data_IF_937011190130
#
_entry.id   IF_937011190130
#
_cell.length_a   1.000
_cell.length_b   1.000
_cell.length_c   1.000
_cell.angle_alpha   90.00
_cell.angle_beta   90.00
_cell.angle_gamma   90.00
#
_symmetry.space_group_name_H-M   'P 1'
#
loop_
_entity.id
_entity.type
_entity.pdbx_description
1 polymer ?
#
# COMPACT_ATOMS: atom_id res chain seq x y z
N UNK A 1 10.76 -41.06 4.37
CA UNK A 1 11.09 -41.09 5.81
C UNK A 1 9.62 -40.86 6.73
N UNK A 2 9.90 -41.21 8.15
CA UNK A 2 8.43 -41.23 8.76
C UNK A 2 8.44 -39.72 9.88
N UNK A 3 7.58 -38.99 10.35
CA UNK A 3 7.90 -37.88 11.05
C UNK A 3 6.38 -38.22 11.90
N UNK A 4 6.88 -37.31 12.64
CA UNK A 4 5.81 -37.14 13.86
C UNK A 4 5.65 -36.14 14.70
N UNK A 5 4.51 -36.04 14.83
CA UNK A 5 4.26 -34.74 15.96
C UNK A 5 2.67 -35.11 16.63
N UNK A 6 2.19 -33.95 17.08
CA UNK A 6 1.41 -33.99 18.26
C UNK A 6 -0.28 -33.83 17.18
N UNK A 7 -1.35 -34.87 18.07
CA UNK A 7 -2.96 -34.29 16.87
C UNK A 7 -3.19 -33.55 16.85
N UNK A 8 -4.08 -32.90 16.42
CA UNK A 8 -5.12 -31.92 16.06
C UNK A 8 -4.15 -30.45 15.51
N UNK A 9 -3.71 -30.78 14.22
CA UNK A 9 -2.44 -29.91 13.58
C UNK A 9 -3.20 -28.61 13.00
N UNK A 10 -2.48 -27.63 12.93
CA UNK A 10 -2.58 -26.32 13.20
C UNK A 10 -1.30 -25.64 11.72
N UNK A 11 -1.55 -24.79 11.32
CA UNK A 11 -0.69 -24.32 10.07
C UNK A 11 0.63 -24.82 10.36
N UNK A 12 1.43 -24.52 11.23
CA UNK A 12 2.67 -25.27 10.86
C UNK A 12 3.15 -26.22 10.71
N UNK A 13 2.40 -27.10 11.49
CA UNK A 13 2.00 -28.83 11.65
C UNK A 13 1.55 -29.28 10.15
N UNK A 14 0.53 -28.62 9.36
CA UNK A 14 0.00 -28.77 8.19
C UNK A 14 1.19 -28.20 6.99
N UNK A 15 1.81 -27.14 7.08
CA UNK A 15 2.72 -26.38 6.40
C UNK A 15 3.82 -27.42 6.19
N UNK A 16 4.40 -28.20 6.99
CA UNK A 16 5.93 -28.54 7.45
C UNK A 16 5.81 -30.18 6.91
N UNK A 17 4.61 -30.62 6.49
CA UNK A 17 4.41 -32.34 5.61
C UNK A 17 4.41 -32.07 4.63
N UNK A 18 3.60 -30.80 3.84
CA UNK A 18 3.45 -30.26 2.81
C UNK A 18 5.09 -30.16 1.90
N UNK A 19 5.63 -29.44 2.82
CA UNK A 19 7.15 -28.46 2.20
C UNK A 19 8.08 -29.77 2.38
N UNK A 20 7.72 -31.07 3.34
CA UNK A 20 9.18 -31.84 3.00
C UNK A 20 8.49 -32.54 2.05
N UNK A 21 6.96 -33.09 1.83
CA UNK A 21 6.50 -33.70 0.25
C UNK A 21 7.27 -33.27 -0.76
N UNK A 22 6.89 -32.06 -0.84
CA UNK A 22 7.63 -31.17 -2.31
C UNK A 22 9.32 -30.91 -2.33
N UNK A 23 10.02 -30.64 -1.11
CA UNK A 23 10.96 -30.32 -1.87
C UNK A 23 12.29 -31.01 -0.83
N UNK A 24 11.79 -32.04 -0.03
CA UNK A 24 12.83 -32.60 0.71
C UNK A 24 12.68 -34.36 0.55
N UNK A 25 11.82 -34.85 0.29
CA UNK A 25 11.62 -36.57 0.26
C UNK A 25 9.69 -36.49 0.13
N UNK A 26 9.44 -37.10 -1.38
CA UNK A 26 8.20 -36.76 -1.96
C UNK A 26 7.78 -37.95 -1.25
N UNK A 27 8.14 -39.10 -0.58
CA UNK A 27 7.64 -40.55 -0.10
C UNK A 27 7.93 -40.31 1.62
N UNK A 28 7.73 -38.80 2.01
CA UNK A 28 7.84 -39.01 3.38
C UNK A 28 5.82 -38.89 4.32
N UNK A 29 6.08 -39.96 5.24
CA UNK A 29 5.08 -40.51 5.90
C UNK A 29 4.92 -39.30 7.23
N UNK A 30 3.11 -38.82 7.59
CA UNK A 30 2.89 -38.53 8.47
C UNK A 30 2.39 -39.24 9.72
N UNK A 31 2.49 -39.11 10.69
CA UNK A 31 1.56 -39.72 11.70
C UNK A 31 1.40 -38.63 13.02
N UNK A 32 0.17 -38.67 13.79
CA UNK A 32 -0.32 -37.88 14.74
C UNK A 32 -0.81 -38.64 15.74
N UNK A 33 -0.30 -38.24 17.58
CA UNK A 33 -0.65 -39.05 18.16
C UNK A 33 -1.02 -37.99 19.53
N UNK A 34 -1.16 -38.51 20.09
CA UNK A 34 -1.47 -37.35 22.00
C UNK A 34 0.43 -36.67 22.21
N UNK A 35 0.05 -35.80 22.54
CA UNK A 35 0.89 -34.76 23.53
C UNK A 35 2.67 -36.12 23.56
N UNK A 36 1.68 -36.39 24.91
CA UNK A 36 2.67 -37.24 25.81
C UNK A 36 3.14 -38.23 25.28
N UNK A 37 2.89 -38.69 23.68
CA UNK A 37 3.18 -40.17 23.38
C UNK A 37 4.22 -39.85 22.21
N UNK A 38 4.32 -38.31 21.82
CA UNK A 38 5.52 -38.22 20.46
C UNK A 38 6.72 -38.74 20.49
N UNK A 39 7.12 -38.55 21.83
CA UNK A 39 9.00 -38.77 22.06
C UNK A 39 9.03 -40.53 21.92
N UNK A 40 7.93 -40.89 22.99
CA UNK A 40 8.05 -42.30 23.26
C UNK A 40 7.58 -42.84 21.95
N UNK A 41 6.44 -42.51 20.90
CA UNK A 41 6.76 -43.71 19.68
C UNK A 41 7.35 -42.79 18.21
N UNK A 42 7.92 -41.59 18.61
CA UNK A 42 8.88 -41.12 18.03
C UNK A 42 10.80 -42.31 18.03
N UNK A 43 10.64 -42.41 18.58
CA UNK A 43 11.55 -43.58 19.56
C UNK A 43 11.48 -44.67 19.15
N UNK A 44 10.38 -45.65 19.64
CA UNK A 44 9.60 -46.66 18.83
C UNK A 44 9.75 -47.15 17.42
N UNK A 45 9.58 -45.97 16.77
CA UNK A 45 9.20 -46.19 15.06
C UNK A 45 10.37 -45.37 14.11
N UNK A 46 11.66 -45.35 15.52
CA UNK A 46 12.32 -44.51 14.44
C UNK A 46 12.20 -43.42 13.75
N UNK A 47 10.92 -42.63 14.16
CA UNK A 47 10.51 -41.17 13.17
C UNK A 47 11.14 -39.92 13.87
N UNK A 48 11.19 -38.91 12.92
CA UNK A 48 11.43 -37.95 13.22
C UNK A 48 10.44 -36.85 13.85
N UNK A 49 10.67 -36.44 14.73
CA UNK A 49 9.62 -35.86 16.00
C UNK A 49 9.92 -34.40 15.27
N UNK A 50 8.83 -33.32 15.16
CA UNK A 50 8.65 -32.28 14.96
C UNK A 50 7.64 -31.43 15.70
N UNK A 51 7.68 -30.09 15.38
CA UNK A 51 6.82 -28.73 16.14
C UNK A 51 6.27 -29.39 17.63
N UNK A 52 7.16 -29.65 18.06
CA UNK A 52 7.39 -30.16 19.81
C UNK A 52 8.36 -29.23 20.45
N UNK A 53 8.69 -29.37 21.92
CA UNK A 53 9.87 -29.25 22.37
C UNK A 53 10.52 -29.58 22.83
N UNK A 54 11.81 -29.68 22.82
CA UNK A 54 12.92 -30.39 22.81
C UNK A 54 13.78 -31.09 21.62
N UNK A 55 13.08 -31.21 20.32
CA UNK A 55 13.24 -31.79 19.53
C UNK A 55 14.19 -31.24 18.33
N UNK A 56 14.73 -31.43 17.71
CA UNK A 56 15.86 -30.82 16.57
C UNK A 56 14.89 -29.87 15.72
N UNK A 57 13.61 -30.35 14.94
CA UNK A 57 12.55 -29.88 14.02
C UNK A 57 11.73 -29.17 15.31
N UNK A 58 12.06 -27.81 15.37
CA UNK A 58 11.20 -26.85 16.40
C UNK A 58 11.39 -25.64 15.83
N UNK A 59 10.66 -24.92 16.69
CA UNK A 59 10.65 -23.18 16.88
C UNK A 59 11.91 -22.76 17.50
N UNK A 60 12.56 -21.70 16.75
CA UNK A 60 13.67 -21.02 17.13
C UNK A 60 13.56 -19.29 17.28
N UNK A 61 13.40 -19.10 18.25
CA UNK A 61 13.19 -17.38 18.50
C UNK A 61 11.54 -16.81 17.53
N UNK A 62 12.09 -16.10 16.86
CA UNK A 62 10.95 -15.79 15.90
C UNK A 62 10.48 -16.71 14.82
N UNK A 63 11.04 -17.68 14.71
CA UNK A 63 11.12 -18.96 13.67
C UNK A 63 10.14 -20.23 13.81
N UNK A 64 9.30 -20.47 13.24
CA UNK A 64 8.60 -21.77 13.30
C UNK A 64 9.37 -22.51 13.01
N UNK A 65 8.43 -24.18 12.81
CA UNK A 65 9.45 -25.76 12.15
C UNK A 65 9.18 -25.47 10.91
N UNK A 66 8.87 -25.15 9.35
CA UNK A 66 8.58 -24.54 8.89
C UNK A 66 10.06 -23.96 8.41
N UNK A 67 10.12 -22.71 8.84
CA UNK A 67 11.10 -22.26 8.81
C UNK A 67 12.46 -22.42 9.22
N UNK A 68 12.73 -23.80 10.08
CA UNK A 68 13.89 -24.25 10.31
C UNK A 68 14.27 -25.45 9.37
N UNK A 69 12.83 -26.12 8.41
CA UNK A 69 13.38 -27.04 7.87
C UNK A 69 13.71 -26.18 6.57
N UNK A 70 13.17 -25.14 5.83
CA UNK A 70 13.60 -24.12 4.79
C UNK A 70 14.96 -24.24 4.78
N UNK A 71 15.95 -23.65 6.40
CA UNK A 71 17.24 -23.49 6.03
C UNK A 71 17.69 -24.90 6.48
N UNK A 72 17.36 -25.72 7.07
CA UNK A 72 18.18 -26.98 7.04
C UNK A 72 18.24 -27.68 5.93
N UNK A 73 17.23 -27.48 5.49
CA UNK A 73 17.57 -28.29 3.77
C UNK A 73 18.13 -27.69 2.87
N UNK A 74 17.98 -26.54 2.88
CA UNK A 74 19.10 -24.90 1.87
C UNK A 74 18.01 -25.27 0.56
N UNK A 75 16.46 -24.87 1.10
CA UNK A 75 15.68 -24.92 0.14
C UNK A 75 15.85 -23.16 -0.26
N UNK A 76 16.04 -23.09 -1.52
CA UNK A 76 16.13 -21.35 -2.20
C UNK A 76 15.25 -21.10 -3.20
N UNK A 77 14.00 -21.90 -3.66
CA UNK A 77 13.07 -21.32 -3.64
C UNK A 77 12.18 -19.99 -3.45
N UNK A 78 12.30 -19.40 -4.54
CA UNK A 78 11.35 -17.76 -4.08
C UNK A 78 10.39 -17.52 -3.68
N UNK A 79 9.39 -18.69 -3.75
CA UNK A 79 7.65 -18.41 -3.88
C UNK A 79 7.78 -19.05 -1.92
N UNK A 80 8.64 -19.98 -2.26
CA UNK A 80 8.90 -20.63 -0.93
C UNK A 80 9.57 -19.52 0.16
N UNK A 81 10.45 -18.83 -0.01
CA UNK A 81 10.51 -17.54 0.39
C UNK A 81 9.34 -16.95 1.20
N UNK A 82 8.52 -16.57 0.57
CA UNK A 82 7.34 -15.49 0.74
C UNK A 82 6.26 -16.46 1.53
N UNK A 83 5.84 -18.22 1.20
CA UNK A 83 5.39 -18.62 1.97
C UNK A 83 5.86 -18.94 3.55
N UNK A 84 7.18 -18.99 3.51
CA UNK A 84 7.37 -18.95 5.22
C UNK A 84 7.34 -18.17 5.39
N UNK A 85 6.86 -16.41 4.99
CA UNK A 85 6.67 -15.40 6.04
C UNK A 85 5.01 -15.32 6.18
N UNK A 86 4.05 -15.84 5.26
CA UNK A 86 3.01 -16.13 5.26
C UNK A 86 2.65 -16.88 6.75
N UNK A 87 3.26 -18.19 6.86
CA UNK A 87 3.20 -19.58 7.57
C UNK A 87 3.46 -18.96 9.21
N UNK A 88 4.76 -18.42 9.28
CA UNK A 88 5.34 -17.55 10.40
C UNK A 88 4.40 -16.78 10.99
N UNK A 89 4.05 -15.30 10.05
CA UNK A 89 2.85 -14.50 10.88
C UNK A 89 1.59 -15.36 10.95
N UNK A 90 1.34 -16.56 10.44
CA UNK A 90 0.14 -16.83 11.05
C UNK A 90 -0.18 -17.77 11.71
N UNK A 91 1.29 -18.76 12.12
CA UNK A 91 1.80 -19.51 13.06
C UNK A 91 1.76 -18.79 14.71
N UNK A 92 2.49 -17.50 14.34
CA UNK A 92 2.82 -16.67 15.70
C UNK A 92 2.03 -15.71 15.98
N UNK A 93 0.91 -15.55 15.51
CA UNK A 93 -0.45 -15.00 15.30
C UNK A 93 0.29 -13.72 15.13
N UNK A 94 1.31 -13.70 14.37
CA UNK A 94 1.79 -11.78 13.76
C UNK A 94 1.08 -11.65 12.14
N UNK A 95 -0.13 -11.57 12.36
CA UNK A 95 -0.60 -11.24 11.08
C UNK A 95 -0.22 -10.11 10.30
N UNK A 96 0.39 -9.00 10.94
CA UNK A 96 1.11 -8.09 10.37
C UNK A 96 2.67 -8.00 9.61
N UNK A 97 3.14 -9.25 9.58
CA UNK A 97 4.18 -9.48 8.79
C UNK A 97 3.73 -9.75 7.23
N UNK A 98 2.88 -10.72 6.96
CA UNK A 98 1.77 -10.84 5.60
C UNK A 98 0.77 -10.98 5.74
N UNK A 99 0.33 -9.92 4.69
CA UNK A 99 -1.44 -9.75 4.75
C UNK A 99 -2.10 -10.75 4.29
N UNK A 100 -1.35 -11.78 4.08
CA UNK A 100 -1.88 -13.37 3.83
C UNK A 100 -2.35 -13.99 5.14
N UNK A 101 -1.48 -13.44 5.95
CA UNK A 101 -1.27 -14.59 6.98
C UNK A 101 -2.47 -15.07 7.67
N UNK A 102 -3.31 -13.70 8.30
CA UNK A 102 -4.58 -13.28 8.72
C UNK A 102 -5.68 -14.63 8.16
N UNK A 103 -5.55 -14.50 6.89
CA UNK A 103 -6.25 -15.46 6.03
C UNK A 103 -6.71 -16.92 5.99
N UNK A 104 -4.40 -17.43 5.74
CA UNK A 104 -4.25 -18.79 6.34
C UNK A 104 -4.72 -18.70 7.36
N UNK A 105 -4.43 -18.52 8.65
CA UNK A 105 -4.74 -18.79 9.53
C UNK A 105 -6.36 -19.23 10.25
N UNK A 106 -7.53 -18.05 9.64
CA UNK A 106 -8.54 -18.14 9.46
C UNK A 106 -9.12 -19.73 8.88
N UNK A 107 -8.50 -19.95 7.88
CA UNK A 107 -9.17 -21.11 6.45
C UNK A 107 -8.17 -22.20 7.73
N UNK A 108 -7.27 -22.08 8.04
CA UNK A 108 -6.67 -23.25 9.26
C UNK A 108 -7.30 -23.77 10.28
N UNK A 109 -8.01 -22.32 10.74
CA UNK A 109 -8.48 -22.64 11.84
C UNK A 109 -10.05 -23.50 11.83
N UNK A 110 -10.79 -22.89 10.65
CA UNK A 110 -11.93 -23.22 10.24
C UNK A 110 -11.97 -24.90 9.99
N UNK A 111 -10.76 -24.91 9.10
CA UNK A 111 -10.27 -26.23 8.43
C UNK A 111 -10.45 -27.54 9.81
N UNK A 112 -9.34 -27.27 10.77
CA UNK A 112 -9.39 -27.88 11.66
C UNK A 112 -10.47 -28.46 12.55
N UNK A 113 -11.38 -26.97 12.89
CA UNK A 113 -12.70 -27.36 13.21
C UNK A 113 -13.98 -27.99 12.65
N UNK A 114 -13.73 -28.36 11.40
CA UNK A 114 -14.65 -28.56 10.59
C UNK A 114 -14.15 -30.31 10.12
N UNK A 115 -13.15 -30.65 10.46
CA UNK A 115 -12.44 -31.67 10.44
C UNK A 115 -11.82 -32.26 11.45
N UNK A 116 -12.03 -33.68 12.11
CA UNK A 116 -11.79 -34.25 13.14
C UNK A 116 -10.77 -34.83 12.62
N UNK A 117 -10.83 -36.00 11.88
CA UNK A 117 -9.51 -36.74 11.07
C UNK A 117 -8.58 -35.68 10.88
N UNK A 118 -7.22 -36.26 11.18
CA UNK A 118 -6.34 -35.22 11.19
C UNK A 118 -5.55 -35.56 9.79
N UNK A 119 -5.17 -36.76 9.19
CA UNK A 119 -4.90 -37.10 8.18
C UNK A 119 -6.14 -37.06 6.87
N UNK A 120 -7.34 -36.99 7.46
CA UNK A 120 -8.05 -35.98 6.08
C UNK A 120 -7.74 -34.08 6.13
N UNK A 121 -7.54 -34.15 7.49
CA UNK A 121 -7.15 -32.65 7.80
C UNK A 121 -5.72 -32.80 6.77
N UNK A 122 -4.72 -32.34 7.01
CA UNK A 122 -3.39 -33.03 6.48
C UNK A 122 -3.72 -32.70 5.02
N UNK A 123 -4.73 -33.86 4.09
CA UNK A 123 -4.57 -34.13 2.63
C UNK A 123 -5.79 -32.65 2.30
N UNK A 124 -6.77 -32.66 3.17
CA UNK A 124 -7.59 -31.42 2.55
C UNK A 124 -6.41 -29.80 2.73
N UNK A 125 -5.65 -29.94 3.39
CA UNK A 125 -4.50 -28.75 3.92
C UNK A 125 -3.67 -28.49 2.70
N UNK A 126 -3.14 -29.73 2.04
CA UNK A 126 -2.42 -29.99 1.12
C UNK A 126 -2.25 -29.36 -0.38
N UNK A 127 -4.06 -28.91 -0.59
CA UNK A 127 -4.44 -28.30 -1.43
C UNK A 127 -4.70 -26.42 -1.28
N UNK A 128 -4.38 -26.40 -0.15
CA UNK A 128 -4.62 -24.84 0.03
C UNK A 128 -3.22 -24.50 -0.28
N UNK A 129 -1.62 -25.25 0.64
CA UNK A 129 -0.27 -24.92 0.34
C UNK A 129 -0.45 -25.32 -1.27
N UNK A 130 -0.79 -26.08 -1.89
CA UNK A 130 -0.54 -25.72 -3.57
C UNK A 130 -1.28 -24.77 -4.36
N UNK A 131 -2.53 -24.44 -3.94
CA UNK A 131 -2.57 -22.87 -4.30
C UNK A 131 -1.98 -21.77 -3.86
N UNK A 132 -1.46 -22.12 -2.66
CA UNK A 132 -0.51 -20.65 -2.27
C UNK A 132 0.74 -20.66 -2.84
N UNK A 133 1.16 -21.92 -2.98
CA UNK A 133 2.56 -21.97 -3.59
C UNK A 133 2.60 -21.89 -5.16
N UNK A 134 1.28 -21.85 -6.10
CA UNK A 134 0.83 -21.28 -7.30
C UNK A 134 1.43 -19.98 -7.53
N UNK A 135 0.02 -19.53 -6.44
CA UNK A 135 0.10 -18.19 -6.53
C UNK A 135 1.38 -17.24 -6.02
N UNK A 136 2.18 -17.98 -4.97
CA UNK A 136 3.41 -16.84 -4.78
C UNK A 136 4.49 -17.20 -5.71
N UNK A 137 4.26 -18.91 -6.68
CA UNK A 137 4.88 -18.82 -7.83
C UNK A 137 4.69 -18.10 -9.09
N UNK A 138 3.72 -17.50 -9.38
CA UNK A 138 3.10 -17.16 -10.54
C UNK A 138 2.42 -16.02 -10.65
N UNK A 139 1.39 -15.56 -9.53
CA UNK A 139 0.54 -14.41 -9.02
C UNK A 139 0.92 -13.61 -8.46
N UNK A 140 1.67 -13.66 -7.43
CA UNK A 140 2.34 -12.55 -6.44
C UNK A 140 2.36 -11.20 -6.58
N UNK A 141 3.10 -10.99 -8.17
CA UNK A 141 3.31 -9.62 -8.02
C UNK A 141 1.86 -9.21 -9.11
N UNK A 142 0.97 -9.91 -9.70
CA UNK A 142 -0.25 -9.45 -10.21
C UNK A 142 -1.64 -9.20 -8.97
N UNK A 143 -1.64 -7.79 -9.25
CA UNK A 143 -2.23 -7.29 -8.78
C UNK A 143 -3.79 -7.33 -9.57
N UNK A 144 -4.51 -8.13 -8.22
CA UNK A 144 -6.20 -7.95 -8.65
C UNK A 144 -6.49 -6.47 -8.68
N UNK A 145 -5.94 -5.57 -9.82
CA UNK A 145 -7.32 -5.17 -10.24
C UNK A 145 -8.40 -5.99 -10.90
N UNK A 146 -9.75 -5.57 -10.56
CA UNK A 146 -10.98 -6.42 -11.19
C UNK A 146 -10.70 -5.45 -13.03
N UNK A 147 -10.00 -6.06 -13.93
CA UNK A 147 -9.93 -5.70 -14.86
C UNK A 147 -11.03 -6.15 -15.84
N UNK A 148 -11.95 -5.54 -15.62
CA UNK A 148 -12.84 -5.32 -16.71
C UNK A 148 -11.99 -4.97 -18.62
N UNK A 149 -12.36 -5.15 -19.57
CA UNK A 149 -11.24 -5.12 -20.35
C UNK A 149 -10.80 -3.37 -21.05
N UNK A 150 -11.74 -2.86 -19.68
CA UNK A 150 -11.81 -1.44 -20.14
C UNK A 150 -10.63 -0.73 -19.21
N UNK A 151 -10.09 -1.55 -18.02
CA UNK A 151 -9.07 -0.99 -17.08
C UNK A 151 -8.09 -1.28 -17.70
N UNK A 152 -8.11 -2.43 -18.51
CA UNK A 152 -6.80 -3.41 -18.98
C UNK A 152 -6.39 -2.11 -20.04
N UNK A 153 -7.60 -1.88 -20.86
CA UNK A 153 -7.36 -0.92 -22.49
C UNK A 153 -6.88 0.45 -21.68
N UNK A 154 -7.36 1.07 -20.52
CA UNK A 154 -6.96 2.65 -19.89
C UNK A 154 -5.67 1.99 -19.24
N UNK A 155 -5.20 1.13 -18.51
CA UNK A 155 -3.54 0.83 -18.65
C UNK A 155 -2.71 0.45 -19.81
N UNK A 156 -3.45 -0.15 -20.34
CA UNK A 156 -2.36 0.00 -21.78
C UNK A 156 -2.77 0.93 -22.20
N UNK A 157 -3.47 1.47 -22.67
CA UNK A 157 -3.13 3.29 -23.49
C UNK A 157 -2.57 4.04 -22.26
N UNK A 158 -2.88 4.25 -21.08
CA UNK A 158 -1.90 4.86 -20.17
C UNK A 158 -0.53 4.45 -20.21
N UNK A 159 -0.34 3.34 -20.18
CA UNK A 159 1.15 2.64 -20.43
C UNK A 159 1.92 3.32 -21.85
N UNK A 160 1.25 3.17 -22.54
CA UNK A 160 1.71 3.33 -24.30
C UNK A 160 1.73 5.12 -24.29
N UNK A 161 1.03 6.13 -23.67
CA UNK A 161 1.02 7.51 -23.85
C UNK A 161 2.42 8.15 -22.72
N UNK A 162 2.98 7.20 -21.53
CA UNK A 162 3.49 7.15 -20.49
C UNK A 162 4.70 6.88 -21.40
N UNK A 163 4.96 6.14 -22.22
CA UNK A 163 5.83 5.40 -22.38
C UNK A 163 6.46 6.19 -23.89
N UNK A 164 5.07 6.94 -24.31
CA UNK A 164 5.50 7.52 -25.85
C UNK A 164 6.13 9.37 -25.39
N UNK A 165 5.64 9.72 -24.14
CA UNK A 165 6.06 10.43 -23.76
C UNK A 165 7.09 10.90 -23.23
N UNK A 166 7.74 9.91 -22.32
CA UNK A 166 9.17 9.56 -22.43
C UNK A 166 10.42 9.64 -23.22
N UNK A 167 9.63 9.14 -24.82
CA UNK A 167 10.34 9.35 -25.60
C UNK A 167 10.59 11.07 -26.44
N UNK A 168 10.28 11.97 -25.64
CA UNK A 168 10.16 13.33 -25.97
C UNK A 168 10.07 14.36 -25.01
N UNK A 169 10.08 13.67 -23.78
CA UNK A 169 10.28 14.67 -23.00
C UNK A 169 11.67 15.36 -22.46
N UNK A 170 11.98 16.74 -23.29
CA UNK A 170 13.29 17.59 -22.73
C UNK A 170 13.36 17.19 -21.25
N UNK A 171 14.12 17.44 -20.52
CA UNK A 171 14.75 16.97 -18.97
C UNK A 171 14.13 18.30 -18.56
N UNK A 172 12.85 17.81 -17.91
CA UNK A 172 12.72 18.91 -16.75
C UNK A 172 13.38 19.95 -15.81
N UNK A 173 13.75 21.03 -16.44
CA UNK A 173 14.53 21.78 -15.72
C UNK A 173 14.65 22.21 -14.69
N UNK A 174 15.99 22.16 -13.90
CA UNK A 174 15.59 22.00 -12.29
C UNK A 174 15.09 23.20 -11.50
N UNK A 175 15.41 24.33 -12.02
CA UNK A 175 14.45 25.61 -11.81
C UNK A 175 12.78 25.40 -11.57
N UNK A 176 12.08 24.39 -12.32
CA UNK A 176 10.68 23.85 -11.79
C UNK A 176 10.35 23.76 -10.65
N UNK A 177 11.29 22.45 -10.18
CA UNK A 177 11.03 22.08 -9.06
C UNK A 177 11.29 22.99 -8.03
N UNK A 178 12.58 23.86 -7.98
CA UNK A 178 12.62 25.08 -7.13
C UNK A 178 11.30 25.64 -7.21
N UNK A 179 11.19 26.86 -8.12
CA UNK A 179 10.17 27.46 -8.39
C UNK A 179 8.76 27.12 -8.22
N UNK A 180 8.70 25.39 -7.77
CA UNK A 180 7.23 24.99 -7.24
C UNK A 180 7.65 24.94 -5.53
N UNK A 181 8.21 25.02 -5.14
CA UNK A 181 9.13 25.41 -3.60
C UNK A 181 8.88 26.76 -3.21
N UNK A 182 9.76 27.57 -3.90
CA UNK A 182 9.26 28.82 -3.39
C UNK A 182 7.86 29.51 -3.31
N UNK A 183 7.32 28.98 -4.82
CA UNK A 183 5.60 29.51 -4.92
C UNK A 183 5.02 28.81 -3.83
N UNK A 184 5.00 27.57 -2.90
CA UNK A 184 4.52 27.11 -1.89
C UNK A 184 4.65 27.64 -0.97
N UNK A 185 6.00 27.89 -0.68
CA UNK A 185 6.88 28.94 0.38
C UNK A 185 6.19 30.28 0.85
N UNK A 186 5.95 30.75 -0.59
CA UNK A 186 5.47 32.28 -0.71
C UNK A 186 3.89 32.20 -0.19
N UNK A 187 3.38 30.91 -0.70
CA UNK A 187 1.53 30.75 -0.12
C UNK A 187 1.62 30.86 1.15
N UNK A 188 2.27 30.12 2.12
CA UNK A 188 2.29 29.58 3.34
C UNK A 188 2.55 31.19 4.52
N UNK A 189 3.42 32.05 4.03
CA UNK A 189 4.15 33.17 4.44
C UNK A 189 3.22 34.32 4.22
N UNK A 190 3.18 34.72 2.90
CA UNK A 190 2.77 36.01 2.63
C UNK A 190 2.40 36.73 1.37
N UNK A 191 1.89 35.60 0.36
CA UNK A 191 1.11 36.10 -0.62
C UNK A 191 1.97 36.90 -1.57
N UNK A 192 2.80 37.12 -1.36
CA UNK A 192 3.85 37.76 -2.06
C UNK A 192 4.13 37.58 -3.41
N UNK A 193 4.21 37.53 -4.39
CA UNK A 193 4.74 36.49 -6.06
C UNK A 193 5.26 37.84 -6.43
N UNK A 194 6.20 38.35 -6.63
CA UNK A 194 6.85 39.24 -8.02
C UNK A 194 7.81 38.15 -8.69
N UNK A 195 7.41 38.24 -10.23
CA UNK A 195 8.34 37.28 -11.09
C UNK A 195 9.85 37.95 -11.52
N UNK A 196 10.20 39.22 -10.89
CA UNK A 196 11.47 39.73 -10.99
C UNK A 196 12.62 39.18 -9.91
N UNK A 197 11.87 39.52 -8.83
CA UNK A 197 12.17 38.80 -7.59
C UNK A 197 12.50 37.27 -7.70
N UNK A 198 11.59 36.40 -7.87
CA UNK A 198 11.88 35.09 -8.05
C UNK A 198 12.54 34.59 -8.93
N UNK A 199 12.42 35.19 -10.38
CA UNK A 199 13.78 34.90 -11.30
C UNK A 199 15.37 35.06 -10.60
N UNK A 200 15.28 36.04 -9.96
CA UNK A 200 16.79 36.32 -9.13
C UNK A 200 17.15 35.46 -8.78
N UNK A 201 16.01 34.78 -7.43
CA UNK A 201 16.62 34.04 -6.45
C UNK A 201 16.69 33.00 -7.50
N UNK A 202 16.39 32.20 -8.11
CA UNK A 202 16.31 31.06 -9.17
C UNK A 202 17.73 31.27 -10.17
N UNK A 203 18.50 32.49 -9.80
CA UNK A 203 19.36 32.52 -11.14
C UNK A 203 18.91 32.92 -12.12
N UNK A 204 17.59 33.11 -12.77
CA UNK A 204 17.08 33.08 -13.73
C UNK A 204 16.70 34.11 -14.92
N UNK A 205 17.02 34.84 -16.35
CA UNK A 205 16.74 35.85 -16.86
C UNK A 205 14.65 36.00 -16.51
N UNK A 206 14.72 37.17 -16.30
CA UNK A 206 12.47 37.09 -16.40
C UNK A 206 11.87 37.19 -17.28
N UNK A 207 12.84 37.15 -18.67
CA UNK A 207 12.04 37.38 -19.76
C UNK A 207 12.10 36.35 -20.44
N UNK A 208 12.94 35.26 -19.42
CA UNK A 208 13.60 33.79 -20.27
C UNK A 208 12.48 32.93 -19.51
N UNK A 209 12.18 32.89 -18.09
CA UNK A 209 11.34 32.31 -16.71
C UNK A 209 9.87 32.64 -17.39
N UNK A 210 9.02 34.00 -17.88
CA UNK A 210 7.86 34.25 -17.89
C UNK A 210 7.80 33.38 -19.50
N UNK A 211 8.54 33.03 -20.60
CA UNK A 211 8.28 32.43 -21.75
C UNK A 211 8.24 31.12 -21.44
N UNK A 212 9.15 30.56 -20.72
CA UNK A 212 9.05 29.12 -20.46
C UNK A 212 7.88 28.47 -19.30
N UNK A 213 7.82 29.57 -18.29
CA UNK A 213 6.93 29.16 -17.45
C UNK A 213 5.33 28.25 -17.81
N UNK A 214 4.97 29.05 -19.01
CA UNK A 214 3.46 28.13 -19.34
C UNK A 214 3.72 26.66 -19.72
N UNK A 215 4.68 26.32 -20.71
CA UNK A 215 5.13 25.12 -20.64
C UNK A 215 5.03 23.98 -19.44
N UNK A 216 5.52 24.62 -18.10
CA UNK A 216 5.57 23.70 -16.83
C UNK A 216 4.17 23.65 -15.75
N UNK A 217 3.80 24.96 -15.97
CA UNK A 217 2.20 25.06 -15.09
C UNK A 217 1.57 25.37 -15.72
N UNK A 218 0.35 24.31 -16.14
CA UNK A 218 -0.88 24.11 -16.65
C UNK A 218 -0.79 24.89 -18.01
N UNK A 219 0.07 25.18 -18.93
CA UNK A 219 0.07 26.02 -20.17
C UNK A 219 -0.84 27.68 -19.55
N UNK A 220 -0.96 27.97 -18.78
CA UNK A 220 -0.82 29.21 -18.21
C UNK A 220 0.12 30.16 -17.51
N UNK A 221 -0.09 31.40 -17.72
CA UNK A 221 1.17 32.26 -17.60
C UNK A 221 0.95 32.80 -16.67
N UNK A 222 2.49 32.91 -15.93
CA UNK A 222 2.89 33.26 -14.33
C UNK A 222 1.72 34.18 -13.59
N UNK A 223 1.07 35.34 -14.08
CA UNK A 223 -0.02 35.48 -13.23
C UNK A 223 -1.64 34.87 -13.27
N UNK A 224 -1.77 34.12 -14.45
CA UNK A 224 -2.90 33.40 -14.32
C UNK A 224 -2.69 32.13 -13.07
N UNK A 225 -1.32 31.57 -13.08
CA UNK A 225 -1.27 30.72 -12.21
C UNK A 225 -1.31 31.11 -11.08
N UNK A 226 -0.53 32.40 -10.69
CA UNK A 226 -0.81 33.29 -9.41
C UNK A 226 -2.12 33.40 -9.14
N UNK A 227 -2.94 33.74 -10.19
CA UNK A 227 -4.44 34.26 -9.30
C UNK A 227 -4.98 32.64 -9.40
N UNK A 228 -5.15 31.72 -9.96
CA UNK A 228 -5.58 30.28 -10.05
C UNK A 228 -5.40 30.45 -8.66
N UNK A 229 -4.15 29.94 -7.87
CA UNK A 229 -3.75 29.91 -6.63
C UNK A 229 -4.24 30.74 -5.48
N UNK A 230 -3.86 32.03 -5.49
CA UNK A 230 -5.15 32.79 -4.96
C UNK A 230 -6.81 32.78 -4.48
N UNK A 231 -7.17 31.97 -5.59
CA UNK A 231 -8.78 31.84 -5.45
C UNK A 231 -8.64 30.26 -4.64
N UNK A 232 -8.11 29.48 -5.13
CA UNK A 232 -7.46 28.07 -4.15
C UNK A 232 -7.51 28.62 -2.83
N UNK A 233 -7.05 29.48 -2.39
CA UNK A 233 -6.49 29.10 -1.19
C UNK A 233 -7.59 30.11 -0.95
N UNK A 234 -8.45 31.32 -1.16
CA UNK A 234 -9.60 31.89 -0.83
C UNK A 234 -10.73 30.75 -0.51
N UNK A 235 -10.67 29.68 -1.47
CA UNK A 235 -12.44 28.84 -1.31
C UNK A 235 -11.63 27.70 0.11
N UNK A 236 -10.77 27.60 0.11
CA UNK A 236 -10.10 26.78 1.65
C UNK A 236 -10.71 27.68 2.36
N UNK A 237 -10.35 29.15 2.78
CA UNK A 237 -10.52 30.10 3.63
C UNK A 237 -12.08 30.63 3.83
N UNK A 238 -13.19 30.22 2.46
CA UNK A 238 -14.40 31.03 2.54
C UNK A 238 -14.79 29.65 3.95
N UNK A 239 -14.36 28.29 3.21
CA UNK A 239 -15.41 27.30 3.98
C UNK A 239 -14.75 26.73 5.19
N UNK A 240 -13.62 27.05 5.72
CA UNK A 240 -13.25 26.64 6.98
C UNK A 240 -12.75 27.80 7.85
N UNK A 241 -12.90 29.23 8.02
CA UNK A 241 -12.87 30.14 8.73
C UNK A 241 -13.85 30.86 8.05
N UNK A 242 -14.12 32.13 9.49
CA UNK A 242 -15.24 32.96 9.84
C UNK A 242 -14.50 34.15 8.97
N UNK A 243 -13.67 34.41 8.70
CA UNK A 243 -13.22 35.27 8.10
C UNK A 243 -13.98 36.52 6.94
N UNK A 244 -14.29 37.46 7.00
CA UNK A 244 -14.82 38.66 6.21
C UNK A 244 -14.51 37.83 4.90
N UNK A 245 -14.81 38.70 3.80
CA UNK A 245 -14.57 38.59 2.18
C UNK A 245 -13.72 39.73 1.77
N UNK A 246 -13.75 40.34 2.73
CA UNK A 246 -12.54 41.87 2.58
C UNK A 246 -11.28 41.23 3.06
N UNK A 247 -11.21 40.50 4.37
CA UNK A 247 -9.98 39.80 5.05
C UNK A 247 -9.24 38.94 4.17
N UNK A 248 -10.47 37.96 3.40
CA UNK A 248 -10.08 36.80 2.54
C UNK A 248 -9.08 37.35 1.19
N UNK A 249 -10.24 38.78 0.91
CA UNK A 249 -9.29 39.06 -0.45
C UNK A 249 -7.43 39.90 0.06
N UNK A 250 -7.20 39.99 0.90
CA UNK A 250 -6.17 40.74 1.75
C UNK A 250 -4.89 39.45 2.12
N UNK A 251 -5.26 38.75 2.51
CA UNK A 251 -4.57 37.11 3.47
C UNK A 251 -4.60 36.36 1.95
N UNK A 252 -5.48 36.81 0.57
CA UNK A 252 -5.09 36.41 -0.59
C UNK A 252 -4.13 36.89 -1.52
N UNK A 253 -3.66 37.61 -1.07
CA UNK A 253 -2.76 39.10 -1.53
C UNK A 253 -3.53 39.76 -2.56
N UNK A 254 -4.96 40.04 -2.24
CA UNK A 254 -5.62 41.04 -3.43
C UNK A 254 -5.05 42.51 -2.97
N UNK A 255 -5.24 43.33 -3.58
CA UNK A 255 -5.32 44.79 -3.10
C UNK A 255 -6.68 45.04 -2.30
N UNK A 256 -7.83 44.73 -3.23
CA UNK A 256 -8.97 44.92 -2.05
C UNK A 256 -10.08 44.03 -2.78
N UNK A 257 -11.19 44.02 -2.07
CA UNK A 257 -12.34 42.62 -2.27
C UNK A 257 -13.14 43.03 -3.67
N UNK A 258 -13.47 43.98 -4.08
CA UNK A 258 -13.81 44.63 -5.53
C UNK A 258 -13.12 43.57 -6.66
N UNK A 259 -12.18 43.77 -6.85
CA UNK A 259 -10.88 42.94 -7.56
C UNK A 259 -10.85 41.38 -7.19
N UNK A 260 -10.89 41.08 -6.05
CA UNK A 260 -10.75 39.99 -5.31
C UNK A 260 -11.96 39.46 -6.32
N UNK A 261 -13.29 39.60 -6.01
CA UNK A 261 -14.56 39.26 -6.13
C UNK A 261 -14.82 38.68 -7.70
N UNK A 262 -14.02 39.68 -8.65
CA UNK A 262 -14.50 40.02 -9.97
C UNK A 262 -13.09 38.44 -10.72
N UNK A 263 -12.37 38.65 -9.82
CA UNK A 263 -11.49 37.33 -10.54
C UNK A 263 -12.05 35.95 -9.88
N UNK A 264 -12.36 36.24 -7.99
CA UNK A 264 -12.95 34.51 -8.00
C UNK A 264 -14.31 34.48 -8.96
N UNK A 265 -15.28 35.59 -9.15
CA UNK A 265 -16.21 34.54 -10.29
C UNK A 265 -16.19 34.61 -11.25
N UNK A 266 -14.69 34.75 -12.13
CA UNK A 266 -14.19 34.11 -13.56
C UNK A 266 -13.77 33.11 -13.17
N UNK A 267 -13.56 32.94 -11.95
CA UNK A 267 -12.19 31.74 -11.95
C UNK A 267 -13.88 29.76 -11.48
N UNK A 268 -14.65 30.60 -10.34
CA UNK A 268 -15.76 29.83 -9.92
C UNK A 268 -16.95 30.01 -10.61
N UNK A 269 -17.64 30.67 -11.81
CA UNK A 269 -18.30 31.26 -11.61
C UNK A 269 -19.59 31.62 -10.86
N UNK A 270 -19.14 31.41 -9.60
CA UNK A 270 -19.86 32.06 -8.73
C UNK A 270 -19.21 32.79 -7.89
N UNK A 271 -20.18 34.07 -7.06
CA UNK A 271 -19.92 35.48 -6.20
C UNK A 271 -19.38 34.39 -5.04
N UNK A 272 -18.43 35.30 -4.34
CA UNK A 272 -17.48 34.71 -3.03
C UNK A 272 -19.06 34.70 -1.71
N UNK A 273 -19.39 35.53 -2.02
CA UNK A 273 -20.72 35.88 -1.03
C UNK A 273 -21.88 34.43 -1.42
N UNK A 274 -22.19 34.41 -2.35
CA UNK A 274 -23.27 33.07 -2.60
C UNK A 274 -22.48 31.85 -2.31
N UNK A 275 -21.05 31.78 -2.77
CA UNK A 275 -20.62 30.33 -2.37
C UNK A 275 -20.51 30.43 -0.88
N UNK A 276 -19.89 31.40 -0.23
CA UNK A 276 -19.90 30.89 1.15
C UNK A 276 -21.39 30.75 2.21
N UNK A 277 -22.45 31.21 1.44
CA UNK A 277 -24.00 31.01 1.61
C UNK A 277 -24.19 29.41 1.29
N UNK A 278 -23.55 28.88 0.27
CA UNK A 278 -23.86 27.77 -0.11
C UNK A 278 -23.38 26.67 1.03
N UNK A 279 -21.93 26.57 0.94
CA UNK A 279 -20.87 25.91 1.99
C UNK A 279 -21.60 25.39 3.19
N UNK A 280 -22.14 26.77 4.02
CA UNK A 280 -22.89 26.91 5.13
C UNK A 280 -24.22 26.54 5.38
N UNK A 281 -24.89 26.02 4.38
CA UNK A 281 -25.87 25.34 3.86
C UNK A 281 -25.87 23.75 4.10
N UNK A 282 -24.47 23.10 3.63
CA UNK A 282 -24.36 21.79 3.48
C UNK A 282 -23.39 21.37 4.75
N UNK A 283 -23.44 22.23 5.78
CA UNK A 283 -22.98 20.93 6.69
C UNK A 283 -24.53 20.98 7.57
N UNK A 284 -24.78 19.47 8.12
CA UNK A 284 -25.84 19.45 8.64
C UNK A 284 -25.96 19.41 10.30
N UNK A 285 -26.42 20.40 10.85
CA UNK A 285 -26.33 20.69 12.75
C UNK A 285 -26.66 19.39 13.30
N UNK A 286 -24.76 19.05 13.08
CA UNK A 286 -24.22 17.74 14.32
C UNK A 286 -25.18 18.70 16.01
N UNK A 287 -25.85 19.04 16.07
CA UNK A 287 -26.18 19.45 17.64
C UNK A 287 -27.80 19.58 18.11
N UNK A 288 -28.50 18.14 18.45
CA UNK A 288 -29.36 18.52 19.68
C UNK A 288 -31.14 17.94 19.25
N UNK A 289 -30.91 16.52 19.52
CA UNK A 289 -31.95 15.91 20.29
C UNK A 289 -30.96 14.92 21.33
#
# INVERSE_FOLDING_TARGET
MLWITRERPKIDRLACPWLIRKFVDKDAEFMYVPFDQVIDKANELSAIAFDIPGVEFTHYHDQCTFDYIVKKYNITDPAIAIIATIVRGADTDRHDIAKEAAGLWAISAGLAHNITDDYELLKTSTLIYDALYSWATHLYQQRHLQNGPFESLLHEVYSKFLKEEKSDRKKIPDWVAELKAIIQDQIDTQFSFDLKKISTELALNPSYLSREFSKYFEDLNFGEYIRKIRIEKAISLIENSSYSLTEIAYLTGFSDQSHFTRIFRQHTGKNPSLFRKNATKSKPDTKGK
#
